data_IF_927936346045
#
_entry.id   IF_927936346045
#
_cell.length_a   1.000
_cell.length_b   1.000
_cell.length_c   1.000
_cell.angle_alpha   90.00
_cell.angle_beta   90.00
_cell.angle_gamma   90.00
#
_symmetry.space_group_name_H-M   'P 1'
#
loop_
_entity.id
_entity.type
_entity.pdbx_description
1 polymer ?
#
# COMPACT_ATOMS: atom_id res chain seq x y z
N UNK A 1 -1.65 -22.79 -10.24
CA UNK A 1 -0.04 -22.41 -9.96
C UNK A 1 0.03 -21.06 -9.95
N UNK A 2 1.14 -20.25 -9.23
CA UNK A 2 1.18 -19.03 -9.61
C UNK A 2 1.58 -18.80 -10.76
N UNK A 3 2.23 -18.93 -11.65
CA UNK A 3 2.62 -18.37 -13.13
C UNK A 3 0.83 -18.39 -13.57
N UNK A 4 0.32 -19.37 -13.74
CA UNK A 4 -1.02 -19.19 -14.10
C UNK A 4 -2.05 -18.41 -13.76
N UNK A 5 -1.77 -18.26 -12.25
CA UNK A 5 -2.70 -16.95 -12.11
C UNK A 5 -2.07 -15.37 -12.44
N UNK A 6 -0.90 -15.20 -12.09
CA UNK A 6 -0.45 -13.91 -12.69
C UNK A 6 -0.65 -13.96 -14.90
N UNK A 7 -0.62 -14.82 -15.29
CA UNK A 7 -0.61 -15.07 -16.67
C UNK A 7 -1.98 -14.56 -16.85
N UNK A 8 -3.30 -15.16 -16.25
CA UNK A 8 -4.49 -14.57 -16.23
C UNK A 8 -4.99 -13.12 -16.16
N UNK A 9 -4.54 -12.70 -14.85
CA UNK A 9 -4.59 -11.48 -14.63
C UNK A 9 -3.88 -10.50 -15.73
N UNK A 10 -2.67 -10.83 -15.85
CA UNK A 10 -1.88 -10.20 -17.00
C UNK A 10 -2.06 -10.09 -18.98
N UNK A 11 -3.52 -11.34 -19.10
CA UNK A 11 -4.22 -11.21 -20.55
C UNK A 11 -5.54 -10.31 -19.98
N UNK A 12 -5.76 -10.17 -18.64
CA UNK A 12 -6.89 -9.42 -18.80
C UNK A 12 -6.39 -8.05 -18.75
N UNK A 13 -5.32 -7.59 -17.96
CA UNK A 13 -5.00 -5.95 -17.94
C UNK A 13 -4.79 -6.16 -19.02
N UNK A 14 -4.44 -6.34 -19.88
CA UNK A 14 -3.69 -5.97 -21.35
C UNK A 14 -5.16 -5.74 -22.47
N UNK A 15 -6.01 -6.82 -22.19
CA UNK A 15 -7.09 -6.72 -23.47
C UNK A 15 -8.11 -5.64 -22.45
N UNK A 16 -8.23 -5.62 -21.09
CA UNK A 16 -9.28 -4.64 -20.53
C UNK A 16 -8.20 -2.93 -21.00
N UNK A 17 -6.83 -2.89 -21.10
CA UNK A 17 -6.94 -1.65 -21.16
C UNK A 17 -6.13 -1.43 -22.97
N UNK A 18 -6.74 -2.12 -23.76
CA UNK A 18 -6.70 -2.25 -25.45
C UNK A 18 -8.20 -1.76 -25.77
N UNK A 19 -9.05 -2.43 -25.04
CA UNK A 19 -10.65 -2.00 -25.18
C UNK A 19 -10.81 -0.51 -24.63
N UNK A 20 -10.10 0.12 -23.71
CA UNK A 20 -10.36 1.40 -23.35
C UNK A 20 -9.47 2.51 -23.69
N UNK A 21 -8.76 1.96 -24.51
CA UNK A 21 -7.77 2.64 -25.13
C UNK A 21 -8.34 3.09 -26.51
N UNK A 22 -8.79 1.82 -27.40
CA UNK A 22 -10.02 2.65 -28.65
C UNK A 22 -11.36 3.11 -28.17
N UNK A 23 -11.91 2.94 -26.76
CA UNK A 23 -12.67 3.91 -26.73
C UNK A 23 -12.58 5.25 -26.69
N UNK A 24 -11.24 5.76 -26.76
CA UNK A 24 -10.49 7.03 -26.61
C UNK A 24 -9.86 7.57 -28.05
N UNK A 25 -10.36 8.24 -29.04
CA UNK A 25 -9.79 8.57 -29.86
C UNK A 25 -8.50 9.69 -29.84
N UNK A 26 -9.15 10.34 -29.18
CA UNK A 26 -7.72 11.60 -28.86
C UNK A 26 -6.27 10.59 -27.70
N UNK A 27 -6.84 9.32 -27.42
CA UNK A 27 -5.45 8.38 -26.55
C UNK A 27 -4.40 8.96 -26.71
N UNK A 28 -3.80 9.44 -27.68
CA UNK A 28 -1.99 9.55 -27.90
C UNK A 28 -2.27 10.72 -27.45
N UNK A 29 -2.92 12.02 -27.88
CA UNK A 29 -3.09 13.19 -27.53
C UNK A 29 -3.05 13.33 -26.11
N UNK A 30 -4.01 12.91 -25.41
CA UNK A 30 -4.02 12.72 -23.95
C UNK A 30 -2.84 12.16 -23.33
N UNK A 31 -2.14 11.47 -23.62
CA UNK A 31 -0.75 10.59 -23.43
C UNK A 31 0.07 11.72 -23.55
N UNK A 32 0.34 12.43 -24.23
CA UNK A 32 1.46 13.63 -24.90
C UNK A 32 0.86 14.17 -23.96
N UNK A 33 -0.09 14.64 -23.38
CA UNK A 33 -0.91 15.78 -22.38
C UNK A 33 0.40 15.47 -21.11
N UNK A 34 -0.52 14.26 -20.56
CA UNK A 34 -0.28 13.49 -18.95
C UNK A 34 1.45 13.48 -19.11
N UNK A 35 2.66 13.39 -20.11
CA UNK A 35 3.76 13.66 -20.64
C UNK A 35 4.48 14.55 -20.12
N UNK A 36 3.52 15.75 -20.29
CA UNK A 36 4.47 16.92 -20.53
C UNK A 36 3.73 17.73 -18.94
N UNK A 37 2.42 17.26 -18.58
CA UNK A 37 2.21 17.21 -16.99
C UNK A 37 3.66 16.80 -16.12
N UNK A 38 3.82 15.49 -16.31
CA UNK A 38 4.78 15.48 -15.55
C UNK A 38 6.12 15.73 -15.73
N UNK A 39 6.27 16.08 -17.12
CA UNK A 39 7.50 16.64 -17.31
C UNK A 39 8.42 17.74 -16.58
N UNK A 40 7.41 18.64 -16.65
CA UNK A 40 7.06 20.16 -15.90
C UNK A 40 6.67 19.64 -14.27
N UNK A 41 6.28 19.06 -13.96
CA UNK A 41 6.14 18.76 -12.76
C UNK A 41 7.36 18.58 -12.04
N UNK A 42 8.19 17.47 -12.13
CA UNK A 42 9.41 17.35 -12.52
C UNK A 42 10.89 18.46 -12.50
N UNK A 43 10.78 19.55 -13.75
CA UNK A 43 11.44 20.55 -13.80
C UNK A 43 11.06 21.50 -12.42
N UNK A 44 10.03 21.92 -12.19
CA UNK A 44 9.77 22.34 -11.15
C UNK A 44 9.38 22.07 -9.64
N UNK A 45 9.68 20.55 -9.44
CA UNK A 45 9.69 20.06 -8.27
C UNK A 45 9.95 21.24 -6.85
N UNK A 46 11.14 21.49 -6.88
CA UNK A 46 11.57 22.40 -5.74
C UNK A 46 10.18 23.45 -5.41
N UNK A 47 9.90 24.51 -6.52
CA UNK A 47 8.87 25.18 -6.41
C UNK A 47 7.59 24.25 -6.04
N UNK A 48 7.11 23.18 -6.92
CA UNK A 48 5.63 23.13 -5.88
C UNK A 48 6.25 22.23 -4.63
N UNK A 49 7.30 21.80 -4.02
CA UNK A 49 7.43 21.04 -2.75
C UNK A 49 7.36 22.27 -1.88
N UNK A 50 8.26 23.61 -2.12
CA UNK A 50 8.09 24.54 -1.52
C UNK A 50 6.73 25.22 -1.33
N UNK A 51 5.84 25.22 -2.37
CA UNK A 51 4.38 25.44 -2.02
C UNK A 51 3.57 24.73 -1.28
N UNK A 52 3.69 23.63 -1.47
CA UNK A 52 3.14 22.12 -0.76
C UNK A 52 3.33 22.48 0.91
N UNK A 53 4.53 23.01 1.18
CA UNK A 53 4.99 22.82 2.57
C UNK A 53 4.10 23.99 3.24
N UNK A 54 4.24 25.12 2.27
CA UNK A 54 3.47 26.53 3.03
C UNK A 54 2.10 26.76 2.53
N UNK A 55 1.61 25.76 2.09
CA UNK A 55 0.33 25.65 1.78
C UNK A 55 -0.36 24.36 3.20
N UNK A 56 -0.12 23.76 3.66
CA UNK A 56 0.69 22.66 4.47
C UNK A 56 0.51 22.99 6.18
N UNK A 57 1.50 24.14 6.27
CA UNK A 57 1.47 24.64 7.64
C UNK A 57 0.65 26.49 7.69
N UNK A 58 0.18 26.53 6.43
CA UNK A 58 -1.32 28.17 6.63
C UNK A 58 -2.53 26.44 6.71
N UNK A 59 -2.69 25.89 6.87
CA UNK A 59 -3.76 25.16 7.03
C UNK A 59 -3.45 24.02 8.89
N UNK A 60 -2.07 24.40 9.50
CA UNK A 60 -2.01 23.85 10.35
C UNK A 60 -1.49 22.66 10.74
N UNK A 61 -1.27 22.26 8.99
CA UNK A 61 -0.27 20.65 9.27
C UNK A 61 1.14 20.65 9.33
N UNK A 62 1.92 19.91 9.67
CA UNK A 62 3.47 19.65 9.62
C UNK A 62 3.89 19.09 8.40
N UNK A 63 4.88 19.51 7.90
CA UNK A 63 5.78 18.67 6.94
C UNK A 63 7.25 18.32 7.13
N UNK A 64 7.55 17.13 7.05
CA UNK A 64 8.68 16.75 7.54
C UNK A 64 9.71 15.87 6.08
N UNK A 65 11.04 16.57 6.62
CA UNK A 65 11.81 16.05 5.24
C UNK A 65 12.88 15.18 5.55
N UNK A 66 12.90 14.23 4.70
CA UNK A 66 14.30 12.62 4.79
C UNK A 66 14.51 12.85 4.03
N UNK A 67 16.02 12.45 3.79
CA UNK A 67 17.02 12.09 3.00
C UNK A 67 17.22 11.05 2.73
N UNK A 68 16.89 10.09 3.61
CA UNK A 68 16.89 8.51 3.47
C UNK A 68 15.56 8.09 3.92
N UNK A 69 15.93 6.46 4.20
CA UNK A 69 14.66 5.72 4.64
C UNK A 69 14.87 5.79 6.25
N UNK A 70 15.92 5.71 6.60
CA UNK A 70 16.58 6.03 7.96
C UNK A 70 16.13 7.29 8.69
N UNK A 71 16.12 7.92 8.19
CA UNK A 71 15.50 9.16 8.75
C UNK A 71 14.07 9.54 8.93
N UNK A 72 13.61 8.81 7.94
CA UNK A 72 12.01 8.83 7.14
C UNK A 72 11.55 7.56 8.34
N UNK A 73 12.07 6.83 9.00
CA UNK A 73 11.44 6.03 9.84
C UNK A 73 11.92 7.08 10.93
N UNK A 74 12.51 7.17 11.13
CA UNK A 74 12.75 7.87 12.59
C UNK A 74 11.91 9.17 12.78
N UNK A 75 11.53 9.52 12.31
CA UNK A 75 10.63 10.82 12.03
C UNK A 75 9.43 10.35 12.80
N UNK A 76 9.32 8.90 12.02
CA UNK A 76 7.42 8.49 12.20
C UNK A 76 7.81 7.73 13.11
N UNK A 77 8.76 7.06 13.79
CA UNK A 77 8.90 6.70 14.93
C UNK A 77 9.00 7.84 16.54
N UNK A 78 9.62 8.88 16.05
CA UNK A 78 9.71 9.80 17.16
C UNK A 78 8.20 10.66 17.39
N UNK A 79 7.16 11.23 16.02
CA UNK A 79 6.12 11.37 16.13
C UNK A 79 4.92 10.33 17.12
N UNK A 80 5.25 8.85 17.11
CA UNK A 80 4.96 7.67 17.07
C UNK A 80 4.88 8.05 18.96
N UNK A 81 5.77 7.80 19.31
CA UNK A 81 6.17 8.14 20.82
C UNK A 81 5.91 9.23 21.24
N UNK A 82 5.96 10.50 21.20
CA UNK A 82 5.41 11.30 21.47
C UNK A 82 4.05 11.27 21.43
N UNK A 83 3.28 10.65 21.10
CA UNK A 83 1.72 10.77 20.95
C UNK A 83 1.69 9.19 21.71
N UNK A 84 2.33 8.51 22.28
CA UNK A 84 2.11 7.54 23.15
C UNK A 84 1.46 5.94 21.86
N UNK A 85 1.85 5.99 21.26
CA UNK A 85 1.21 5.17 19.57
C UNK A 85 1.03 4.10 19.98
N UNK A 86 0.19 2.81 20.20
CA UNK A 86 0.32 1.38 20.39
C UNK A 86 0.19 0.84 18.66
N UNK A 87 -0.86 0.90 18.10
CA UNK A 87 -1.04 0.72 16.91
C UNK A 87 -1.08 1.59 15.94
N UNK A 88 -0.65 1.64 14.22
CA UNK A 88 -0.76 2.20 13.31
C UNK A 88 -1.19 1.67 12.01
N UNK A 89 -2.51 2.60 11.34
CA UNK A 89 -3.25 1.99 10.67
C UNK A 89 -2.80 2.68 8.99
N UNK A 90 -2.59 1.77 8.17
CA UNK A 90 -2.30 2.15 6.99
C UNK A 90 -2.84 2.15 5.98
N UNK A 91 -3.11 3.07 5.00
CA UNK A 91 -3.61 2.61 3.35
C UNK A 91 -2.40 2.36 2.74
N UNK A 92 -2.72 1.79 1.37
CA UNK A 92 -2.21 1.30 0.30
C UNK A 92 -0.71 2.77 0.07
N UNK A 93 0.58 2.14 0.93
CA UNK A 93 1.79 3.01 0.53
C UNK A 93 2.83 2.65 -0.24
N UNK A 94 3.49 2.49 -1.43
CA UNK A 94 4.12 1.79 -1.61
C UNK A 94 5.64 2.81 -1.17
N UNK A 95 5.56 4.00 -0.57
CA UNK A 95 6.67 4.53 0.00
C UNK A 95 7.13 4.26 0.79
N UNK A 96 6.57 3.63 1.71
CA UNK A 96 6.29 3.43 2.89
C UNK A 96 6.78 1.69 2.87
N UNK A 97 6.21 1.41 2.33
CA UNK A 97 7.14 0.00 1.67
C UNK A 97 8.61 0.08 1.72
N UNK A 98 9.03 0.49 0.51
CA UNK A 98 10.18 0.66 0.06
C UNK A 98 11.11 1.47 1.32
N UNK A 99 10.79 2.01 2.25
CA UNK A 99 11.11 2.55 3.12
C UNK A 99 11.19 1.25 4.68
N UNK A 100 10.35 -0.01 4.28
CA UNK A 100 10.37 -0.96 5.32
C UNK A 100 10.07 -0.21 6.65
N UNK A 101 8.86 0.80 6.62
CA UNK A 101 8.18 1.46 7.92
C UNK A 101 7.31 0.35 8.59
N UNK A 102 6.66 -0.91 8.40
CA UNK A 102 6.39 -1.81 9.05
C UNK A 102 6.93 -2.11 9.81
N UNK A 103 8.17 -2.90 9.43
CA UNK A 103 9.22 -3.70 10.40
C UNK A 103 9.94 -2.59 11.07
N UNK A 104 9.86 -1.03 10.68
CA UNK A 104 10.40 -0.20 11.96
C UNK A 104 9.52 0.30 13.15
N UNK A 105 7.78 -0.08 12.64
CA UNK A 105 7.17 0.55 13.71
C UNK A 105 6.97 -1.31 14.79
N UNK A 106 7.24 -2.34 14.06
CA UNK A 106 7.32 -3.47 14.55
C UNK A 106 8.49 -4.10 15.49
N UNK A 107 9.47 -3.21 15.34
CA UNK A 107 10.71 -3.49 16.07
C UNK A 107 10.40 -2.40 17.28
N UNK A 108 9.86 -1.19 17.38
CA UNK A 108 9.66 -0.27 18.39
C UNK A 108 8.15 -1.01 19.18
N UNK A 109 7.14 -1.97 18.81
CA UNK A 109 6.61 -2.68 19.52
C UNK A 109 5.31 -1.89 19.39
N UNK A 110 5.12 -1.25 18.06
CA UNK A 110 3.69 -0.71 17.53
C UNK A 110 3.17 -1.68 16.14
N UNK A 111 2.09 -1.71 16.84
CA UNK A 111 0.95 -2.96 15.57
C UNK A 111 0.78 -2.04 14.67
N UNK A 112 1.27 -2.62 12.73
CA UNK A 112 1.46 -2.14 11.72
C UNK A 112 0.11 -2.74 11.11
N UNK A 113 -1.10 -2.05 10.65
CA UNK A 113 -2.14 -2.85 10.08
C UNK A 113 -2.45 -2.21 8.75
N UNK A 114 -2.52 -2.85 8.06
CA UNK A 114 -2.68 -2.64 6.31
C UNK A 114 -4.20 -2.58 6.12
N UNK A 115 -4.89 -1.66 5.59
CA UNK A 115 -6.38 -1.76 5.11
C UNK A 115 -6.59 -1.99 4.38
N UNK A 116 -5.75 -1.59 3.03
CA UNK A 116 -5.86 -2.28 1.51
C UNK A 116 -6.03 -3.68 1.22
N UNK A 117 -7.03 -4.38 0.82
CA UNK A 117 -7.41 -5.62 0.71
C UNK A 117 -6.57 -6.64 0.31
N UNK A 118 -5.51 -6.04 -0.44
CA UNK A 118 -4.58 -6.96 -1.19
C UNK A 118 -3.58 -7.04 -0.10
N UNK A 119 -2.97 -5.72 0.14
CA UNK A 119 -1.98 -5.63 1.10
C UNK A 119 -2.01 -6.44 2.64
N UNK A 120 -3.31 -6.53 3.19
CA UNK A 120 -3.70 -7.53 4.38
C UNK A 120 -4.08 -8.47 3.79
N UNK A 121 -4.06 -9.24 3.06
CA UNK A 121 -4.10 -10.58 2.70
C UNK A 121 -2.37 -11.09 2.44
N UNK A 122 -1.77 -10.32 1.95
CA UNK A 122 -0.52 -10.40 1.94
C UNK A 122 0.41 -10.23 3.48
N UNK A 123 -0.07 -9.16 4.65
CA UNK A 123 0.48 -9.26 5.66
C UNK A 123 -0.17 -10.36 6.27
N UNK A 124 -1.31 -10.84 6.40
CA UNK A 124 -1.50 -12.11 7.14
C UNK A 124 -0.97 -13.29 6.58
N UNK A 125 -0.46 -13.74 5.49
CA UNK A 125 0.28 -14.71 4.73
C UNK A 125 1.71 -14.60 4.85
N UNK A 126 1.88 -13.66 5.93
CA UNK A 126 3.72 -13.14 6.01
C UNK A 126 4.49 -13.32 4.75
N UNK A 127 3.81 -12.56 3.63
CA UNK A 127 4.43 -12.99 2.39
C UNK A 127 4.42 -11.31 1.82
N UNK A 128 5.24 -11.00 0.39
CA UNK A 128 5.48 -10.33 0.16
C UNK A 128 4.82 -9.47 -0.94
N UNK A 129 4.69 -8.25 -1.63
CA UNK A 129 3.65 -8.00 -2.36
C UNK A 129 4.07 -8.12 -3.68
N UNK A 130 3.87 -8.77 -4.80
CA UNK A 130 4.51 -8.98 -6.07
C UNK A 130 3.59 -8.03 -6.89
N UNK A 131 2.87 -7.26 -6.90
CA UNK A 131 2.53 -6.34 -7.78
C UNK A 131 2.23 -4.78 -7.23
N UNK A 132 2.75 -3.89 -7.38
CA UNK A 132 2.40 -2.41 -6.77
C UNK A 132 0.94 -2.17 -6.83
N UNK A 133 0.14 -2.82 -7.47
CA UNK A 133 -1.58 -2.37 -8.15
C UNK A 133 -2.37 -3.94 -7.69
N UNK A 134 -1.88 -4.05 -7.67
CA UNK A 134 -2.54 -5.39 -7.26
C UNK A 134 -1.01 -6.67 -6.39
N UNK A 135 -0.86 -6.44 -5.47
CA UNK A 135 -0.12 -6.78 -4.47
C UNK A 135 -0.37 -8.97 -4.18
N UNK A 136 -1.66 -9.59 -4.03
CA UNK A 136 -1.71 -10.20 -4.06
C UNK A 136 -2.73 -11.32 -5.19
N UNK A 137 -1.58 -10.32 -6.66
CA UNK A 137 -2.02 -11.11 -7.35
C UNK A 137 -1.67 -12.68 -7.94
N UNK A 138 -0.78 -12.88 -6.99
CA UNK A 138 -0.20 -13.80 -7.25
C UNK A 138 -0.70 -15.41 -6.22
N UNK A 139 -1.94 -14.93 -5.57
CA UNK A 139 -2.00 -15.18 -4.77
C UNK A 139 -3.63 -16.20 -5.40
N UNK A 140 -4.50 -17.00 -5.13
CA UNK A 140 -5.19 -17.59 -5.04
C UNK A 140 -6.57 -17.76 -4.56
N UNK A 141 -7.48 -18.09 -4.80
CA UNK A 141 -9.22 -17.72 -4.37
C UNK A 141 -9.23 -18.66 -3.32
N UNK A 142 -8.25 -19.93 -3.12
CA UNK A 142 -8.34 -21.07 -2.39
C UNK A 142 -7.40 -20.80 -1.01
N UNK A 143 -6.51 -20.22 -1.29
CA UNK A 143 -5.40 -19.90 -0.91
C UNK A 143 -5.62 -18.64 0.70
N UNK A 144 -6.56 -17.54 -0.70
CA UNK A 144 -6.95 -16.32 0.59
C UNK A 144 -7.49 -17.52 1.57
N UNK A 145 -8.77 -18.17 1.35
CA UNK A 145 -9.90 -18.26 2.17
C UNK A 145 -9.48 -19.04 2.78
N UNK A 146 -7.97 -19.91 2.98
CA UNK A 146 -7.73 -20.64 3.96
C UNK A 146 -6.95 -19.61 4.56
N UNK A 147 -6.19 -18.89 4.38
CA UNK A 147 -5.64 -17.15 5.15
C UNK A 147 -7.01 -17.17 6.05
N UNK A 148 -7.61 -16.56 6.02
CA UNK A 148 -8.99 -16.07 6.30
C UNK A 148 -9.46 -16.95 7.32
N UNK A 149 -9.14 -18.30 7.14
CA UNK A 149 -10.00 -19.21 8.06
C UNK A 149 -9.17 -19.53 9.54
N UNK A 150 -7.60 -19.66 9.17
CA UNK A 150 -6.66 -19.47 10.06
C UNK A 150 -6.54 -18.39 11.20
N UNK A 151 -6.87 -17.14 10.00
CA UNK A 151 -7.74 -16.47 11.20
C UNK A 151 -8.59 -16.05 12.22
N UNK A 152 -9.91 -17.22 11.68
CA UNK A 152 -10.96 -17.52 12.33
C UNK A 152 -12.00 -16.39 11.59
N UNK A 153 -11.86 -16.72 10.73
CA UNK A 153 -12.75 -15.69 9.63
C UNK A 153 -13.56 -17.22 9.12
N UNK A 154 -14.23 -17.78 9.80
CA UNK A 154 -15.17 -19.12 9.16
C UNK A 154 -16.44 -18.75 9.08
N UNK A 155 -17.29 -19.06 7.74
CA UNK A 155 -18.75 -18.99 7.32
C UNK A 155 -19.43 -20.18 8.53
N UNK A 156 -19.43 -19.25 9.80
CA UNK A 156 -20.70 -19.90 10.54
C UNK A 156 -21.98 -19.90 10.37
N UNK A 157 -22.55 -20.47 9.87
CA UNK A 157 -24.38 -20.55 9.60
C UNK A 157 -25.36 -19.61 10.87
N UNK A 158 -24.38 -18.86 11.32
CA UNK A 158 -25.31 -18.16 12.80
C UNK A 158 -24.22 -16.78 12.46
N UNK A 159 -24.95 -16.07 12.00
CA UNK A 159 -24.14 -14.43 11.73
C UNK A 159 -23.14 -13.87 12.26
N UNK A 160 -22.25 -13.16 11.37
CA UNK A 160 -20.93 -12.97 11.34
C UNK A 160 -20.69 -12.32 12.61
N UNK A 161 -20.18 -12.57 13.19
CA UNK A 161 -19.36 -12.56 14.53
C UNK A 161 -17.94 -11.88 14.23
N UNK A 162 -17.62 -10.64 14.67
CA UNK A 162 -15.79 -10.34 13.79
C UNK A 162 -15.67 -10.68 15.67
N UNK A 163 -14.52 -11.60 15.12
CA UNK A 163 -13.63 -12.03 16.20
C UNK A 163 -12.23 -10.75 16.85
N UNK A 164 -12.10 -10.56 17.49
CA UNK A 164 -10.89 -9.54 17.59
C UNK A 164 -9.87 -9.99 17.20
N UNK A 165 -9.41 -9.12 16.04
CA UNK A 165 -8.38 -9.09 15.64
C UNK A 165 -7.22 -9.88 16.35
N UNK A 166 -6.42 -11.25 15.95
CA UNK A 166 -5.28 -11.88 16.33
C UNK A 166 -4.55 -11.03 15.74
N UNK A 167 -3.36 -10.45 16.54
CA UNK A 167 -1.79 -9.67 16.59
C UNK A 167 -1.26 -10.72 15.14
N UNK A 168 -0.67 -10.09 14.20
CA UNK A 168 -0.04 -10.59 12.98
C UNK A 168 0.43 -11.83 13.79
N UNK A 169 1.03 -13.14 12.81
CA UNK A 169 1.79 -13.91 13.34
C UNK A 169 3.21 -13.74 13.40
N UNK A 170 3.46 -14.41 14.46
CA UNK A 170 5.14 -14.26 14.71
C UNK A 170 6.02 -14.93 13.61
N UNK A 171 6.50 -14.33 12.79
CA UNK A 171 7.91 -15.27 12.08
C UNK A 171 7.97 -16.20 12.48
N UNK A 172 8.13 -16.99 12.05
CA UNK A 172 9.31 -18.21 12.47
C UNK A 172 10.23 -17.52 11.94
N UNK A 173 11.71 -17.68 12.63
CA UNK A 173 12.48 -17.42 11.64
C UNK A 173 13.34 -18.56 11.27
#
# INVERSE_FOLDING_TARGET
SIPSAVQQATNRFVSGRAARVSELPQWEQLRQIGSDIRLHTIEYMDVYLTRLEEKVKAAGGHVHWASTAEEANRIVLQIASEHNVKTAVKSKSMATEEIGLNHALERAGIQAIETDLGEYIIQQAGDHPSHIIAPAIHVNKEQIAEAFREMGYGATSRGYQSPAPKGPPHRKE
#
